data_IF_960225073454
#
_entry.id   IF_960225073454
#
_cell.length_a   1.000
_cell.length_b   1.000
_cell.length_c   1.000
_cell.angle_alpha   90.00
_cell.angle_beta   90.00
_cell.angle_gamma   90.00
#
_symmetry.space_group_name_H-M   'P 1'
#
loop_
_entity.id
_entity.type
_entity.pdbx_description
1 polymer ?
#
# COMPACT_ATOMS: atom_id res chain seq x y z
N UNK A 1 -11.86 9.32 15.19
CA UNK A 1 -10.87 9.66 14.40
C UNK A 1 -11.17 11.04 14.09
N UNK A 2 -10.25 11.68 12.90
CA UNK A 2 -10.26 12.67 12.49
C UNK A 2 -9.66 12.91 10.75
N UNK A 3 -11.08 12.30 9.71
CA UNK A 3 -10.52 12.19 8.57
C UNK A 3 -9.74 13.46 7.69
N UNK A 4 -9.74 14.44 8.10
CA UNK A 4 -9.44 15.44 7.00
C UNK A 4 -7.62 15.23 7.70
N UNK A 5 -7.09 14.35 7.89
CA UNK A 5 -6.20 13.96 8.54
C UNK A 5 -5.78 12.98 7.34
N UNK A 6 -6.41 12.43 5.99
CA UNK A 6 -6.05 11.29 5.21
C UNK A 6 -5.08 12.44 4.13
N UNK A 7 -5.56 13.69 3.81
CA UNK A 7 -4.77 14.79 3.11
C UNK A 7 -3.36 14.67 3.95
N UNK A 8 -3.14 14.61 5.48
CA UNK A 8 -2.03 14.78 5.65
C UNK A 8 -1.01 13.21 5.26
N UNK A 9 -1.86 12.37 5.62
CA UNK A 9 -1.33 10.68 5.32
C UNK A 9 -0.80 10.66 3.53
N UNK A 10 -1.48 11.55 2.99
CA UNK A 10 -1.06 11.45 1.62
C UNK A 10 0.13 12.64 1.26
N UNK A 11 -0.07 13.43 1.93
CA UNK A 11 1.57 13.98 1.82
C UNK A 11 2.71 13.75 2.39
N UNK A 12 2.59 12.47 3.38
CA UNK A 12 3.37 11.84 3.95
C UNK A 12 3.89 11.03 3.13
N UNK A 13 2.71 10.32 2.54
CA UNK A 13 3.42 9.14 2.03
C UNK A 13 4.16 9.69 0.58
N UNK A 14 4.00 11.12 0.14
CA UNK A 14 4.28 11.74 -0.99
C UNK A 14 5.73 11.79 -0.94
N UNK A 15 6.33 12.87 0.23
CA UNK A 15 7.25 13.08 0.67
C UNK A 15 8.04 12.94 1.54
N UNK A 16 7.62 12.13 2.81
CA UNK A 16 8.52 11.41 4.31
C UNK A 16 9.48 10.34 3.27
N UNK A 17 10.93 10.73 4.04
CA UNK A 17 11.39 8.86 3.43
C UNK A 17 11.48 8.62 4.62
N UNK A 18 11.24 8.97 5.79
CA UNK A 18 10.99 7.75 6.85
C UNK A 18 9.60 6.87 6.58
N UNK A 19 9.30 5.89 6.30
CA UNK A 19 8.24 5.03 5.93
C UNK A 19 7.70 4.25 7.37
N UNK A 20 8.54 4.46 7.92
CA UNK A 20 7.41 3.59 9.48
C UNK A 20 6.76 4.58 10.32
N UNK A 21 7.14 6.25 9.96
CA UNK A 21 6.47 7.02 10.60
C UNK A 21 5.40 7.21 9.78
N UNK A 22 5.06 7.26 8.27
CA UNK A 22 4.02 7.11 7.53
C UNK A 22 2.83 6.25 8.15
N UNK A 23 3.42 4.81 8.30
CA UNK A 23 2.86 4.05 8.71
C UNK A 23 2.62 4.05 9.97
N UNK A 24 3.08 4.13 10.95
CA UNK A 24 2.55 4.49 12.56
C UNK A 24 1.78 5.36 12.19
N UNK A 25 1.50 7.07 11.59
CA UNK A 25 0.64 7.84 11.72
C UNK A 25 -0.96 7.13 10.89
N UNK A 26 -0.43 5.80 10.12
CA UNK A 26 -2.11 5.71 9.16
C UNK A 26 -2.64 4.80 10.55
N UNK A 27 -1.50 3.92 11.28
CA UNK A 27 -2.16 2.73 12.27
C UNK A 27 -2.61 3.85 13.30
N UNK A 28 -1.92 5.21 13.98
CA UNK A 28 -2.36 5.59 14.95
C UNK A 28 -3.92 6.68 14.87
N UNK A 29 -4.30 6.85 13.83
CA UNK A 29 -5.17 7.54 13.21
C UNK A 29 -6.40 6.94 12.28
N UNK A 30 -6.10 6.26 11.99
CA UNK A 30 -7.19 5.25 10.81
C UNK A 30 -7.53 3.76 11.78
N UNK A 31 -6.24 2.41 11.34
CA UNK A 31 -6.53 1.86 11.32
C UNK A 31 -7.31 0.66 12.77
N UNK A 32 -7.21 1.23 13.86
CA UNK A 32 -7.62 0.90 15.07
C UNK A 32 -9.17 1.64 15.36
N UNK A 33 -9.61 2.54 14.05
CA UNK A 33 -10.68 2.91 14.31
C UNK A 33 -11.77 2.19 13.51
N UNK A 34 -12.49 1.54 13.83
CA UNK A 34 -13.61 0.59 13.15
C UNK A 34 -14.64 1.53 11.78
N UNK A 35 -15.40 2.92 12.72
CA UNK A 35 -15.64 3.74 12.08
C UNK A 35 -14.76 4.35 10.62
N UNK A 36 -13.46 3.90 10.66
CA UNK A 36 -13.36 3.55 9.14
C UNK A 36 -12.90 3.06 8.47
N UNK A 37 -12.94 1.80 8.61
CA UNK A 37 -13.38 0.79 8.30
C UNK A 37 -14.56 0.45 7.19
N UNK A 38 -15.84 0.84 8.53
CA UNK A 38 -17.24 0.81 7.99
C UNK A 38 -16.82 1.84 6.93
N UNK A 39 -16.76 2.95 6.66
CA UNK A 39 -16.62 4.01 5.72
C UNK A 39 -16.34 3.69 4.15
N UNK A 40 -15.55 2.66 4.33
CA UNK A 40 -15.19 1.68 2.88
C UNK A 40 -15.94 0.63 2.49
N UNK A 41 -15.97 0.13 1.20
CA UNK A 41 -16.35 -1.01 0.51
C UNK A 41 -15.70 -1.91 0.02
N UNK A 42 -15.55 -3.71 0.57
CA UNK A 42 -14.43 -4.62 -0.23
C UNK A 42 -14.68 -4.49 -1.66
N UNK A 43 -13.42 -4.17 -2.04
CA UNK A 43 -13.47 -3.87 -3.51
C UNK A 43 -12.07 -4.71 -3.99
N UNK A 44 -11.78 -5.31 -4.79
CA UNK A 44 -11.01 -6.49 -5.49
C UNK A 44 -9.86 -5.55 -6.06
N UNK A 45 -9.17 -5.70 -6.03
CA UNK A 45 -8.19 -4.67 -7.21
C UNK A 45 -6.57 -5.41 -7.47
N UNK A 46 -6.86 -6.14 -9.06
CA UNK A 46 -6.07 -6.64 -9.62
C UNK A 46 -4.80 -6.13 -9.68
N UNK A 47 -4.02 -4.76 -9.94
CA UNK A 47 -2.99 -4.03 -9.36
C UNK A 47 -2.96 -4.30 -8.24
N UNK A 48 -2.98 -4.22 -6.88
CA UNK A 48 -2.70 -3.86 -5.58
C UNK A 48 -1.86 -5.35 -5.32
N UNK A 49 -3.09 -6.65 -5.80
CA UNK A 49 -2.69 -7.94 -5.88
C UNK A 49 -1.30 -7.79 -6.29
N UNK A 50 -0.86 -7.59 -7.84
CA UNK A 50 0.31 -7.60 -8.48
C UNK A 50 1.49 -7.09 -7.70
N UNK A 51 1.03 -5.32 -6.99
CA UNK A 51 2.34 -5.17 -6.37
C UNK A 51 2.48 -5.65 -5.18
N UNK A 52 1.28 -6.29 -4.83
CA UNK A 52 1.92 -7.26 -3.04
C UNK A 52 2.81 -8.00 -3.35
N UNK A 53 2.19 -9.13 -4.32
CA UNK A 53 3.34 -10.16 -4.62
C UNK A 53 4.24 -9.94 -5.01
N UNK A 54 4.73 -8.82 -6.04
CA UNK A 54 6.16 -8.16 -6.92
C UNK A 54 6.81 -7.28 -5.82
N UNK A 55 6.22 -7.07 -4.64
CA UNK A 55 6.92 -6.36 -3.44
C UNK A 55 7.49 -6.92 -2.35
N UNK A 56 6.64 -7.94 -2.22
CA UNK A 56 6.85 -8.91 -1.32
C UNK A 56 8.15 -10.07 -1.82
N UNK A 57 8.14 -10.46 -2.68
CA UNK A 57 9.56 -11.14 -3.59
C UNK A 57 10.80 -10.16 -3.62
N UNK A 58 10.69 -8.80 -3.43
CA UNK A 58 11.78 -8.36 -3.96
C UNK A 58 11.87 -7.85 -2.56
N UNK A 59 11.29 -7.68 -1.35
CA UNK A 59 11.38 -7.69 0.44
C UNK A 59 12.55 -8.52 0.78
N UNK A 60 12.21 -9.81 0.14
CA UNK A 60 12.09 -11.21 1.15
C UNK A 60 12.98 -12.03 0.58
N UNK A 61 13.36 -11.55 -0.94
CA UNK A 61 14.42 -12.11 -1.60
C UNK A 61 14.24 -12.95 -2.40
N UNK A 62 12.93 -13.99 -2.55
CA UNK A 62 12.12 -14.54 -3.05
C UNK A 62 10.38 -14.70 -3.12
N UNK A 63 10.15 -15.83 -3.89
CA UNK A 63 9.05 -15.97 -4.11
C UNK A 63 8.34 -16.11 -2.79
N UNK A 64 7.19 -15.45 -2.21
CA UNK A 64 6.33 -15.58 -1.21
C UNK A 64 5.24 -15.85 -1.45
N UNK A 65 4.13 -16.66 -0.75
CA UNK A 65 2.47 -17.18 -1.04
C UNK A 65 2.05 -15.62 -0.02
N UNK A 66 1.05 -15.13 -0.82
CA UNK A 66 0.39 -14.36 -0.85
C UNK A 66 -1.13 -14.78 -0.27
N UNK A 67 -1.71 -14.48 1.30
CA UNK A 67 -3.21 -14.73 1.32
C UNK A 67 -3.52 -14.25 2.15
N UNK A 68 -5.44 -13.93 2.18
CA UNK A 68 -6.14 -13.76 3.02
C UNK A 68 -6.33 -11.83 2.46
N UNK A 69 -5.79 -11.66 1.44
CA UNK A 69 -6.04 -9.96 0.65
C UNK A 69 -7.10 -9.43 0.98
N UNK A 70 -7.74 -8.68 2.10
CA UNK A 70 -8.92 -7.84 2.10
C UNK A 70 -8.69 -6.66 1.78
N UNK A 71 -8.90 -6.33 0.83
CA UNK A 71 -8.77 -4.86 0.12
C UNK A 71 -10.25 -3.77 0.15
N UNK A 72 -10.05 -2.86 1.18
CA UNK A 72 -10.72 -1.99 1.35
C UNK A 72 -11.08 -0.44 0.58
N UNK A 73 -11.75 -0.30 -0.02
CA UNK A 73 -11.75 0.71 -0.90
C UNK A 73 -13.02 2.21 -0.30
N UNK A 74 -12.43 2.97 -0.18
CA UNK A 74 -12.95 4.07 0.13
C UNK A 74 -13.18 5.47 -0.95
N UNK A 75 -14.45 5.28 -1.53
CA UNK A 75 -14.64 5.96 -2.80
C UNK A 75 -14.06 7.25 -2.60
N UNK A 76 -14.82 8.19 -1.70
CA UNK A 76 -14.50 9.54 -1.88
C UNK A 76 -13.42 10.44 -1.34
N UNK A 77 -12.38 9.47 -0.94
CA UNK A 77 -10.54 9.93 -0.65
C UNK A 77 -10.02 8.81 -1.47
N UNK A 78 -10.68 8.40 -2.87
CA UNK A 78 -9.59 7.53 -3.73
C UNK A 78 -8.44 6.52 -3.17
N UNK A 79 -9.05 6.06 -2.12
CA UNK A 79 -7.90 5.12 -0.95
C UNK A 79 -8.70 4.07 -0.83
N UNK A 80 -7.59 2.85 -0.93
CA UNK A 80 -7.44 1.76 -0.76
C UNK A 80 -6.49 1.21 0.71
N UNK A 81 -7.07 0.63 1.27
CA UNK A 81 -6.20 -0.26 2.69
C UNK A 81 -6.80 -1.29 2.63
N UNK A 82 -5.55 -2.45 3.17
CA UNK A 82 -6.35 -3.60 3.75
C UNK A 82 -5.03 -4.14 4.48
N UNK A 83 -5.52 -5.39 5.01
CA UNK A 83 -4.33 -6.49 5.62
C UNK A 83 -4.29 -7.66 4.88
N UNK A 84 -3.13 -8.41 4.75
CA UNK A 84 -2.62 -9.48 4.07
C UNK A 84 -1.70 -10.07 4.70
N UNK A 85 -1.72 -11.43 4.18
CA UNK A 85 -0.47 -12.21 4.55
C UNK A 85 0.70 -12.57 4.08
N UNK A 86 1.54 -12.64 4.08
CA UNK A 86 2.72 -13.24 3.52
C UNK A 86 3.25 -14.33 4.53
N UNK A 87 3.24 -15.56 3.37
CA UNK A 87 3.48 -16.51 3.97
C UNK A 87 3.29 -16.81 6.23
N UNK A 88 2.11 -16.56 6.45
CA UNK A 88 1.65 -16.31 7.77
C UNK A 88 2.45 -14.68 8.55
N UNK A 89 3.28 -13.96 7.81
CA UNK A 89 3.94 -12.97 8.52
C UNK A 89 2.57 -11.85 8.22
N UNK A 90 2.23 -10.84 9.07
CA UNK A 90 1.18 -10.09 8.75
C UNK A 90 1.81 -8.74 7.97
N UNK A 91 0.70 -8.64 7.15
CA UNK A 91 0.93 -7.37 6.37
C UNK A 91 -0.52 -6.40 6.18
N UNK A 92 0.20 -5.23 5.91
CA UNK A 92 -0.90 -3.97 5.15
C UNK A 92 -0.33 -3.42 4.27
N UNK A 93 -1.44 -3.37 3.68
CA UNK A 93 -1.24 -2.31 2.39
C UNK A 93 -1.94 -0.94 2.40
N UNK A 94 -1.24 0.62 2.22
CA UNK A 94 -2.47 1.56 2.03
C UNK A 94 -2.17 2.33 1.00
N UNK A 95 -2.95 2.44 -0.22
CA UNK A 95 -2.64 3.00 -1.42
C UNK A 95 -3.62 4.66 -1.99
N UNK A 96 -3.09 5.67 -2.03
CA UNK A 96 -3.59 6.50 -2.90
C UNK A 96 -3.84 6.39 -4.85
N UNK A 97 -5.29 6.17 -5.17
CA UNK A 97 -5.55 5.78 -6.83
C UNK A 97 -5.26 6.93 -7.45
N UNK A 98 -5.82 7.60 -7.05
CA UNK A 98 -5.52 9.65 -7.39
C UNK A 98 -3.79 10.07 -7.25
N UNK A 99 -3.17 9.61 -6.58
CA UNK A 99 -1.79 10.10 -6.86
C UNK A 99 -0.92 9.08 -6.95
N UNK A 100 -1.53 7.88 -7.55
CA UNK A 100 -1.06 6.40 -7.58
C UNK A 100 0.44 6.35 -6.90
N UNK A 101 0.02 6.72 -5.45
CA UNK A 101 1.28 6.02 -4.24
C UNK A 101 0.64 5.07 -2.95
N UNK A 102 1.24 4.30 -2.88
CA UNK A 102 1.12 3.06 -1.96
C UNK A 102 2.42 3.04 -1.08
N UNK A 103 2.27 2.48 0.29
CA UNK A 103 3.10 2.10 0.94
C UNK A 103 2.87 0.47 1.26
N UNK A 104 3.27 -0.48 1.63
CA UNK A 104 3.25 -1.65 2.17
C UNK A 104 4.00 -1.57 3.29
N UNK A 105 3.96 -2.52 4.43
CA UNK A 105 4.61 -3.14 5.75
C UNK A 105 4.27 -4.14 5.85
N UNK A 106 5.08 -5.40 6.30
CA UNK A 106 4.78 -6.39 6.89
C UNK A 106 5.99 -6.71 8.11
N UNK A 107 5.32 -7.82 8.44
CA UNK A 107 6.69 -8.23 10.06
C UNK A 107 7.74 -9.11 9.00
N UNK A 108 8.77 -8.67 9.84
CA UNK A 108 10.08 -9.06 9.40
C UNK A 108 9.78 -10.73 9.66
N UNK A 109 9.36 -11.54 10.49
CA UNK A 109 9.34 -12.43 11.25
C UNK A 109 8.17 -12.71 11.73
N UNK A 110 8.06 -14.70 11.47
CA UNK A 110 6.82 -15.11 12.09
C UNK A 110 7.00 -16.27 13.08
N UNK A 111 7.28 -16.30 14.39
CA UNK A 111 6.31 -15.66 15.04
C UNK A 111 6.69 -13.74 14.89
N UNK A 112 5.59 -12.71 15.03
CA UNK A 112 5.87 -11.55 14.74
C UNK A 112 7.35 -11.29 15.66
N UNK A 113 8.03 -10.20 15.42
CA UNK A 113 9.18 -9.52 16.41
C UNK A 113 8.46 -8.09 16.21
N UNK A 114 9.09 -7.48 16.65
CA UNK A 114 9.14 -5.79 16.46
C UNK A 114 9.79 -5.17 15.20
N UNK A 115 10.33 -6.47 14.51
CA UNK A 115 10.97 -5.84 12.80
C UNK A 115 9.73 -6.05 11.91
N UNK A 116 10.07 -4.66 11.44
CA UNK A 116 9.06 -4.42 10.02
C UNK A 116 10.02 -4.22 8.65
N UNK A 117 8.91 -4.80 7.20
CA UNK A 117 9.77 -4.36 6.21
C UNK A 117 8.78 -3.23 5.54
N UNK A 118 9.40 -1.91 5.19
CA UNK A 118 8.95 -0.95 4.54
C UNK A 118 8.88 -1.33 3.26
N UNK A 119 7.77 -0.98 2.26
CA UNK A 119 8.33 -0.45 0.78
C UNK A 119 7.29 0.48 0.04
N UNK A 120 7.53 1.61 -0.28
CA UNK A 120 6.55 2.61 -1.12
C UNK A 120 6.76 1.88 -2.61
N UNK A 121 5.52 2.40 -3.13
CA UNK A 121 5.61 2.12 -4.83
C UNK A 121 4.67 2.93 -4.99
N UNK A 122 5.23 3.04 -6.93
CA UNK A 122 4.52 3.92 -7.49
C UNK A 122 4.17 3.64 -8.86
N UNK A 123 2.91 4.23 -9.00
CA UNK A 123 2.62 3.53 -10.50
C UNK A 123 3.41 4.34 -11.22
N UNK A 124 4.36 3.82 -12.24
CA UNK A 124 5.00 5.04 -13.52
C UNK A 124 3.99 4.68 -14.44
N UNK A 125 3.42 5.77 -15.04
CA UNK A 125 3.07 5.65 -16.29
C UNK A 125 4.00 5.61 -17.53
N UNK A 126 4.20 4.53 -18.18
CA UNK A 126 4.65 4.32 -19.34
C UNK A 126 4.46 5.34 -20.24
N UNK A 127 5.13 6.46 -20.53
CA UNK A 127 4.38 7.42 -21.69
C UNK A 127 5.07 6.73 -22.76
N UNK A 128 4.23 6.18 -23.90
CA UNK A 128 4.43 5.73 -25.32
C UNK A 128 6.00 6.37 -25.87
N UNK A 129 6.91 5.90 -25.61
CA UNK A 129 8.02 6.59 -26.06
C UNK A 129 7.56 6.22 -27.72
N UNK A 130 7.32 7.55 -28.42
CA UNK A 130 7.01 7.63 -30.18
C UNK A 130 8.31 8.00 -30.05
N UNK A 131 8.41 6.55 -31.10
CA UNK A 131 9.77 6.02 -32.14
C UNK A 131 9.46 7.06 -33.48
N UNK A 132 10.39 7.99 -33.04
CA UNK A 132 11.20 9.02 -34.04
C UNK A 132 12.13 8.03 -35.13
N UNK A 133 11.41 7.14 -35.88
CA UNK A 133 12.11 6.88 -36.53
C UNK A 133 11.42 6.40 -38.10
N UNK A 134 10.74 6.72 -38.35
CA UNK A 134 10.16 7.22 -39.74
C UNK A 134 10.36 8.71 -40.49
N UNK A 135 11.30 8.83 -41.57
CA UNK A 135 11.12 9.41 -42.48
C UNK A 135 12.94 9.39 -42.84
N UNK A 136 12.98 8.54 -43.68
CA UNK A 136 13.96 8.64 -45.17
C UNK A 136 13.04 8.54 -46.19
#
# INVERSE_FOLDING_TARGET
MNINRLQELKQKLTHDADLSNIWLFYMDHFAEHPEFTDMGEPTHNEYLHTVIHKTCHQMFGRAIKITDFISIYIAKYHFFHGPFQAERRIGGVIYFDDIKIGLIAVSADYPPTDAVKYSRFSEVLQLPTHNRNELN
#
